data_IF_370241714660
#
_entry.id   IF_370241714660
#
_cell.length_a   1.000
_cell.length_b   1.000
_cell.length_c   1.000
_cell.angle_alpha   90.00
_cell.angle_beta   90.00
_cell.angle_gamma   90.00
#
_symmetry.space_group_name_H-M   'P 1'
#
loop_
_entity.id
_entity.type
_entity.pdbx_description
1 polymer ?
#
# COMPACT_ATOMS: atom_id res chain seq x y z
N UNK A 1 -4.82 -29.11 15.65
CA UNK A 1 -4.40 -28.41 14.71
C UNK A 1 -3.35 -27.54 15.32
N UNK A 2 -2.86 -27.08 14.67
CA UNK A 2 -1.90 -25.82 14.89
C UNK A 2 -2.52 -25.22 14.37
N UNK A 3 -1.83 -23.92 14.64
CA UNK A 3 -2.01 -22.57 14.30
C UNK A 3 -0.68 -22.52 13.79
N UNK A 4 -0.43 -23.16 12.51
CA UNK A 4 1.19 -22.52 12.26
C UNK A 4 0.40 -21.11 11.22
N UNK A 5 1.57 -20.78 11.54
CA UNK A 5 1.88 -19.47 10.43
C UNK A 5 1.84 -19.67 9.02
N UNK A 6 0.49 -19.31 8.06
CA UNK A 6 0.74 -19.49 6.71
C UNK A 6 2.10 -18.69 6.63
N UNK A 7 3.08 -19.23 5.06
CA UNK A 7 3.80 -18.58 4.51
C UNK A 7 2.72 -17.14 3.74
N UNK A 8 3.44 -16.49 3.24
CA UNK A 8 2.55 -15.16 2.37
C UNK A 8 1.76 -16.18 1.30
N UNK A 9 2.57 -17.15 0.61
CA UNK A 9 1.73 -17.60 -0.66
C UNK A 9 0.81 -18.51 -0.95
N UNK A 10 0.30 -18.87 1.00
CA UNK A 10 -0.98 -19.68 1.28
C UNK A 10 -1.99 -18.86 2.03
N UNK A 11 -1.94 -17.30 1.83
CA UNK A 11 -2.60 -16.44 2.15
C UNK A 11 -4.07 -16.50 1.61
N UNK A 12 -5.18 -16.22 1.77
CA UNK A 12 -6.09 -16.28 1.05
C UNK A 12 -6.48 -15.21 0.75
N UNK A 13 -5.98 -14.52 0.10
CA UNK A 13 -6.30 -12.97 -0.22
C UNK A 13 -7.32 -12.48 -0.61
N UNK A 14 -8.25 -13.46 -1.55
CA UNK A 14 -9.42 -12.97 -2.36
C UNK A 14 -10.38 -13.08 -0.83
N UNK A 15 -10.24 -13.81 0.39
CA UNK A 15 -11.32 -13.99 1.36
C UNK A 15 -10.90 -12.80 1.95
N UNK A 16 -9.65 -12.29 2.43
CA UNK A 16 -9.24 -11.14 3.29
C UNK A 16 -10.17 -9.89 2.57
N UNK A 17 -10.17 -9.77 0.74
CA UNK A 17 -10.92 -8.87 0.46
C UNK A 17 -12.21 -8.69 0.49
N UNK A 18 -12.99 -9.86 0.23
CA UNK A 18 -14.41 -9.99 0.66
C UNK A 18 -14.67 -9.35 2.86
N UNK A 19 -13.78 -9.83 3.32
CA UNK A 19 -13.80 -9.54 4.43
C UNK A 19 -13.63 -7.94 4.82
N UNK A 20 -12.96 -7.08 4.04
CA UNK A 20 -12.51 -6.01 4.26
C UNK A 20 -13.98 -4.89 3.32
N UNK A 21 -14.68 -5.94 2.21
CA UNK A 21 -15.93 -5.42 1.32
C UNK A 21 -16.76 -5.58 2.97
N UNK A 22 -17.11 -6.38 3.42
CA UNK A 22 -17.86 -6.25 4.50
C UNK A 22 -17.87 -5.39 5.58
N UNK A 23 -16.68 -4.93 6.05
CA UNK A 23 -16.42 -4.44 7.52
C UNK A 23 -16.14 -2.65 6.39
N UNK A 24 -16.29 -2.73 5.30
CA UNK A 24 -16.47 -0.80 4.88
C UNK A 24 -17.88 -0.46 4.61
N UNK A 25 -19.17 -1.97 4.27
CA UNK A 25 -20.60 -1.81 4.26
C UNK A 25 -20.72 -1.33 5.99
N UNK A 26 -19.94 -2.00 6.99
CA UNK A 26 -20.71 -1.50 7.92
C UNK A 26 -19.75 -1.27 8.71
N UNK A 27 -18.79 -0.27 8.54
CA UNK A 27 -18.42 0.71 8.81
C UNK A 27 -17.22 1.64 8.01
N UNK A 28 -18.27 2.49 7.13
CA UNK A 28 -16.90 2.98 6.10
C UNK A 28 -15.88 4.27 6.60
N UNK A 29 -14.74 3.64 5.85
CA UNK A 29 -13.73 4.36 6.46
C UNK A 29 -12.54 4.67 5.51
N UNK A 30 -11.96 5.30 5.42
CA UNK A 30 -10.76 5.96 3.88
C UNK A 30 -9.68 4.63 4.76
N UNK A 31 -9.45 4.41 5.99
CA UNK A 31 -8.51 3.56 6.87
C UNK A 31 -8.41 2.13 6.21
N UNK A 32 -10.15 1.95 6.38
CA UNK A 32 -10.77 0.54 5.91
C UNK A 32 -10.19 0.26 4.42
N UNK A 33 -10.63 1.05 3.74
CA UNK A 33 -10.13 1.41 2.13
C UNK A 33 -8.90 1.40 1.95
N UNK A 34 -7.80 1.73 2.26
CA UNK A 34 -6.49 1.99 2.61
C UNK A 34 -6.18 0.29 2.05
N UNK A 35 -6.38 -0.14 3.40
CA UNK A 35 -6.02 -2.09 3.58
C UNK A 35 -6.92 -2.94 2.98
N UNK A 36 -8.02 -2.48 1.88
CA UNK A 36 -8.26 -3.18 1.13
C UNK A 36 -7.59 -2.88 0.18
N UNK A 37 -7.33 -1.84 -0.58
CA UNK A 37 -6.03 -1.98 -1.48
C UNK A 37 -5.29 -2.74 -1.49
N UNK A 38 -4.58 -2.72 -0.33
CA UNK A 38 -3.23 -3.45 -0.20
C UNK A 38 -3.93 -4.87 -0.65
N UNK A 39 -4.61 -5.26 0.21
CA UNK A 39 -4.92 -6.98 -0.08
C UNK A 39 -5.84 -6.86 -1.95
N UNK A 40 -6.26 -6.00 -2.50
CA UNK A 40 -6.69 -6.06 -4.12
C UNK A 40 -5.27 -5.81 -4.85
N UNK A 41 -4.66 -5.48 -4.50
CA UNK A 41 -3.30 -5.22 -4.98
C UNK A 41 -2.39 -7.21 -4.86
N UNK A 42 -2.50 -7.74 -3.95
CA UNK A 42 -2.08 -9.34 -3.89
C UNK A 42 -2.70 -9.92 -4.51
N UNK A 43 -4.20 -10.13 -5.13
CA UNK A 43 -5.23 -10.64 -5.59
C UNK A 43 -5.02 -10.09 -7.27
N UNK A 44 -5.34 -8.46 -7.67
CA UNK A 44 -5.57 -8.36 -9.19
C UNK A 44 -4.48 -7.44 -9.58
N UNK A 45 -3.74 -7.43 -8.52
CA UNK A 45 -1.90 -6.43 -9.05
C UNK A 45 -2.64 -5.02 -8.58
N UNK A 46 -1.22 -4.55 -9.07
CA UNK A 46 -1.34 -3.06 -8.56
C UNK A 46 -2.36 -1.87 -9.21
N UNK A 47 -2.60 -2.18 -9.92
CA UNK A 47 -3.49 -0.64 -11.28
C UNK A 47 -5.06 -1.01 -10.39
N UNK A 48 -5.79 -1.85 -10.39
CA UNK A 48 -6.69 -1.50 -9.43
C UNK A 48 -6.71 -1.32 -8.12
N UNK A 49 -5.34 -1.86 -7.65
CA UNK A 49 -5.43 -0.53 -6.30
C UNK A 49 -4.94 0.51 -6.45
N UNK A 50 -4.29 0.80 -6.80
CA UNK A 50 -4.14 2.00 -7.24
C UNK A 50 -5.46 3.18 -7.21
N UNK A 51 -6.31 2.78 -8.09
CA UNK A 51 -7.53 3.32 -8.60
C UNK A 51 -8.38 3.57 -6.63
N UNK A 52 -8.10 2.60 -6.28
CA UNK A 52 -8.95 2.54 -4.86
C UNK A 52 -8.22 3.63 -4.08
N UNK A 53 -6.85 3.71 -3.92
CA UNK A 53 -6.29 4.82 -3.27
C UNK A 53 -6.44 6.21 -4.11
N UNK A 54 -6.80 6.67 -4.61
CA UNK A 54 -7.26 7.73 -5.63
C UNK A 54 -8.45 8.29 -5.06
N UNK A 55 -9.69 7.42 -4.22
CA UNK A 55 -10.39 7.86 -3.84
C UNK A 55 -10.90 8.36 -2.59
N UNK A 56 -9.20 7.60 -1.98
CA UNK A 56 -9.06 8.25 -0.52
C UNK A 56 -8.46 9.17 -0.64
N UNK A 57 -7.39 9.77 -1.30
CA UNK A 57 -6.54 10.40 -1.43
C UNK A 57 -6.67 11.89 -0.50
N UNK A 58 -7.48 12.26 -1.14
CA UNK A 58 -7.66 13.40 -0.39
C UNK A 58 -8.07 13.68 0.40
N UNK A 59 -8.64 12.42 1.48
CA UNK A 59 -9.01 12.23 3.15
C UNK A 59 -7.88 11.83 3.71
N UNK A 60 -6.89 11.32 2.98
CA UNK A 60 -5.54 10.04 4.02
C UNK A 60 -4.08 11.64 3.08
N UNK A 61 -4.37 12.72 2.75
CA UNK A 61 -3.05 13.20 2.10
C UNK A 61 -2.61 13.18 3.38
N UNK A 62 -2.53 13.52 4.13
CA UNK A 62 -1.41 13.40 5.48
C UNK A 62 -1.04 12.53 6.13
N UNK A 63 -1.60 11.08 5.86
CA UNK A 63 -1.44 10.11 6.60
C UNK A 63 0.26 9.24 5.27
N UNK A 64 1.19 9.12 6.53
CA UNK A 64 2.01 8.65 5.58
C UNK A 64 1.78 7.11 5.09
N UNK A 65 1.19 6.20 5.68
CA UNK A 65 0.78 5.02 5.27
C UNK A 65 0.47 5.23 3.47
N UNK A 66 -0.86 5.89 3.33
CA UNK A 66 -1.06 6.25 1.82
C UNK A 66 -0.32 6.26 0.61
N UNK A 67 0.79 6.89 1.41
CA UNK A 67 2.00 7.82 -0.13
C UNK A 67 2.78 6.26 0.20
N UNK A 68 3.05 5.66 1.05
CA UNK A 68 3.92 4.41 1.19
C UNK A 68 3.38 3.36 -0.01
N UNK A 69 2.28 3.59 0.37
CA UNK A 69 1.41 2.17 -0.11
C UNK A 69 1.44 2.54 -1.97
N UNK A 70 0.72 3.95 -1.94
CA UNK A 70 0.56 3.77 -3.20
C UNK A 70 2.57 3.77 -4.14
N UNK A 71 3.36 4.46 -3.45
CA UNK A 71 4.83 4.02 -3.93
C UNK A 71 4.74 2.70 -4.26
N UNK A 72 4.62 1.87 -3.31
CA UNK A 72 4.81 0.74 -3.36
C UNK A 72 3.97 -0.06 -4.58
N UNK A 73 2.99 0.27 -4.84
CA UNK A 73 1.99 0.44 -6.11
C UNK A 73 2.50 0.27 -7.39
N UNK A 74 3.04 1.86 -6.97
CA UNK A 74 3.42 2.52 -8.31
C UNK A 74 4.55 1.46 -8.77
N UNK A 75 5.47 1.47 -7.93
CA UNK A 75 6.81 0.58 -8.18
C UNK A 75 6.49 -0.72 -9.21
N UNK A 76 5.79 -1.66 -7.76
CA UNK A 76 4.93 -2.60 -8.85
C UNK A 76 4.68 -2.60 -10.01
N UNK A 77 3.94 -1.54 -10.42
CA UNK A 77 3.66 -1.45 -11.68
C UNK A 77 4.34 -0.98 -12.97
N UNK A 78 5.50 -0.55 -12.21
CA UNK A 78 6.81 0.09 -13.28
C UNK A 78 6.80 1.52 -13.23
N UNK A 79 5.83 1.90 -12.71
CA UNK A 79 5.92 3.67 -12.76
C UNK A 79 7.06 4.60 -11.57
N UNK A 80 8.31 4.02 -11.66
CA UNK A 80 9.23 4.51 -11.16
C UNK A 80 9.45 6.05 -11.00
N UNK A 81 9.27 6.94 -12.08
CA UNK A 81 8.95 8.02 -11.74
C UNK A 81 8.10 8.51 -10.55
N UNK A 82 6.60 8.16 -10.66
CA UNK A 82 5.73 8.38 -9.57
C UNK A 82 5.73 8.10 -8.52
N UNK A 83 6.64 6.26 -8.32
CA UNK A 83 7.02 6.22 -6.98
C UNK A 83 8.09 6.95 -6.46
N UNK A 84 8.67 7.44 -7.17
CA UNK A 84 9.83 8.46 -6.14
C UNK A 84 9.01 9.36 -5.48
N UNK A 85 8.19 10.26 -6.44
CA UNK A 85 7.31 11.26 -5.41
C UNK A 85 6.70 10.27 -4.48
N UNK A 86 6.13 9.40 -4.35
CA UNK A 86 5.05 8.65 -3.26
C UNK A 86 6.43 8.94 -2.10
N UNK A 87 7.34 7.97 -2.64
CA UNK A 87 7.86 7.90 -1.20
C UNK A 87 8.60 9.20 -0.33
N UNK A 88 8.70 10.33 -1.46
CA UNK A 88 9.32 11.20 -1.01
C UNK A 88 8.09 12.19 -0.16
N UNK A 89 7.33 12.01 -0.53
CA UNK A 89 6.20 12.42 0.54
C UNK A 89 5.77 11.09 1.57
N UNK A 90 6.12 10.59 1.67
CA UNK A 90 5.51 9.32 2.74
C UNK A 90 7.02 10.02 3.85
N UNK A 91 7.86 10.52 3.40
CA UNK A 91 9.01 10.67 3.99
C UNK A 91 9.10 11.65 4.62
N UNK A 92 8.84 12.57 4.29
CA UNK A 92 8.48 14.07 4.83
C UNK A 92 6.96 13.91 5.86
N UNK A 93 6.31 12.63 6.01
CA UNK A 93 5.18 12.80 6.76
C UNK A 93 5.52 11.64 7.90
N UNK A 94 6.53 11.20 7.79
CA UNK A 94 6.81 9.87 8.72
C UNK A 94 7.32 10.44 9.87
N UNK A 95 7.27 9.40 10.71
CA UNK A 95 7.91 9.91 12.22
C UNK A 95 8.30 8.65 12.85
N UNK A 96 8.30 7.32 12.75
CA UNK A 96 9.08 6.41 12.71
C UNK A 96 10.20 5.98 12.16
N UNK A 97 11.45 5.81 13.44
CA UNK A 97 12.87 6.03 12.53
C UNK A 97 12.77 4.58 11.47
N UNK A 98 12.23 3.51 12.08
CA UNK A 98 12.97 2.34 11.67
C UNK A 98 11.59 2.57 10.18
N UNK A 99 10.38 2.95 10.21
CA UNK A 99 9.79 3.11 8.63
C UNK A 99 10.48 3.78 8.00
N UNK A 100 11.17 4.87 8.40
CA UNK A 100 12.11 6.05 7.99
C UNK A 100 13.10 5.10 6.80
N UNK A 101 13.90 4.41 7.74
CA UNK A 101 15.23 3.45 6.86
C UNK A 101 14.61 2.71 6.01
N UNK A 102 13.14 1.96 6.32
CA UNK A 102 12.40 1.30 4.95
C UNK A 102 12.53 2.45 3.92
N UNK A 103 11.82 3.54 4.09
CA UNK A 103 11.29 3.92 2.73
C UNK A 103 12.52 4.49 2.54
N UNK A 104 13.50 5.30 3.25
CA UNK A 104 15.06 5.46 2.09
C UNK A 104 15.17 4.35 0.94
N UNK A 105 15.41 3.29 1.50
CA UNK A 105 16.04 2.24 1.03
C UNK A 105 15.44 1.70 -0.15
N UNK A 106 13.86 1.96 -0.33
CA UNK A 106 13.04 1.54 -1.03
C UNK A 106 13.24 2.83 -2.61
N UNK A 107 13.42 4.31 -1.66
CA UNK A 107 13.44 5.20 -2.64
C UNK A 107 14.72 4.70 -3.27
N UNK A 108 15.59 4.77 -2.62
CA UNK A 108 17.21 4.21 -3.63
C UNK A 108 17.14 3.16 -4.43
N UNK A 109 16.59 2.27 -4.13
CA UNK A 109 16.45 1.36 -5.35
C UNK A 109 15.60 1.90 -5.94
N UNK A 110 14.64 2.60 -6.19
CA UNK A 110 13.63 2.80 -7.24
C UNK A 110 14.32 4.13 -7.97
N UNK A 111 15.29 4.57 -7.58
CA UNK A 111 16.22 5.95 -7.83
C UNK A 111 16.90 5.31 -8.82
N UNK A 112 17.48 3.95 -8.51
CA UNK A 112 18.63 3.20 -9.08
C UNK A 112 18.00 2.33 -10.79
N UNK A 113 16.63 2.88 -10.59
CA UNK A 113 15.93 2.18 -12.01
C UNK A 113 15.45 2.93 -12.85
N UNK A 114 15.31 4.36 -12.08
CA UNK A 114 15.71 5.64 -12.71
C UNK A 114 16.89 5.92 -13.79
N UNK A 115 17.93 5.86 -13.41
CA UNK A 115 19.05 5.97 -13.64
C UNK A 115 19.97 5.19 -14.43
#
# INVERSE_FOLDING_TARGET
>A
MHCQAKRPEETDWPHIVRLYDLLQRLQPSPIVSLNRAVAVAMVEGPEPALAITETIGGELDGYHLLHAVRADLLRRAGSFAEATQSYERALALVTNATERRFLERRLREVESRLG
#
